data_IF_103334556762
#
_entry.id   IF_103334556762
#
_cell.length_a   1.000
_cell.length_b   1.000
_cell.length_c   1.000
_cell.angle_alpha   90.00
_cell.angle_beta   90.00
_cell.angle_gamma   90.00
#
_symmetry.space_group_name_H-M   'P 1'
#
loop_
_entity.id
_entity.type
_entity.pdbx_description
1 polymer ?
#
# COMPACT_ATOMS: atom_id res chain seq x y z
N UNK A 1 57.83 -32.52 -57.70
CA UNK A 1 56.83 -33.68 -56.83
C UNK A 1 56.05 -32.75 -56.31
N UNK A 2 55.23 -31.84 -56.86
CA UNK A 2 53.88 -31.14 -56.95
C UNK A 2 52.70 -32.61 -56.58
N UNK A 3 52.57 -32.47 -55.26
CA UNK A 3 51.30 -33.13 -54.71
C UNK A 3 50.04 -32.12 -55.26
N UNK A 4 48.92 -32.49 -55.92
CA UNK A 4 47.76 -32.43 -55.76
C UNK A 4 46.57 -32.67 -54.94
N UNK A 5 46.73 -31.66 -53.80
CA UNK A 5 45.62 -31.60 -52.70
C UNK A 5 44.51 -31.95 -53.81
N UNK A 6 43.66 -33.12 -53.31
CA UNK A 6 42.54 -33.35 -53.53
C UNK A 6 41.70 -32.56 -52.51
N UNK A 7 40.89 -31.07 -52.60
CA UNK A 7 39.92 -30.41 -52.57
C UNK A 7 38.44 -31.25 -52.35
N UNK A 8 38.24 -31.77 -50.90
CA UNK A 8 37.03 -32.73 -51.15
C UNK A 8 36.46 -31.51 -50.82
N UNK A 9 34.63 -30.82 -51.89
CA UNK A 9 34.07 -29.91 -51.41
C UNK A 9 33.33 -30.50 -50.13
N UNK A 10 32.10 -29.43 -49.76
CA UNK A 10 31.32 -30.04 -48.47
C UNK A 10 30.07 -30.66 -49.59
N UNK A 11 29.06 -31.97 -48.83
CA UNK A 11 28.17 -32.38 -49.42
C UNK A 11 27.01 -31.65 -49.04
N UNK A 12 26.48 -31.56 -49.70
CA UNK A 12 24.53 -30.46 -49.22
C UNK A 12 24.19 -31.16 -47.88
N UNK A 13 24.00 -32.39 -47.46
CA UNK A 13 24.01 -33.00 -46.27
C UNK A 13 24.52 -32.26 -45.43
N UNK A 14 25.65 -32.19 -45.34
CA UNK A 14 26.76 -31.82 -44.37
C UNK A 14 26.25 -30.01 -44.28
N UNK A 15 25.93 -29.72 -45.25
CA UNK A 15 25.73 -27.85 -44.98
C UNK A 15 24.10 -28.23 -44.41
N UNK A 16 23.33 -28.85 -44.75
CA UNK A 16 21.90 -28.55 -44.08
C UNK A 16 22.19 -29.49 -42.96
N UNK A 17 22.91 -30.34 -42.09
CA UNK A 17 22.72 -30.51 -40.94
C UNK A 17 24.00 -29.21 -40.28
N UNK A 18 24.83 -28.71 -40.48
CA UNK A 18 25.17 -27.63 -39.84
C UNK A 18 24.22 -26.57 -39.83
N UNK A 19 23.51 -25.90 -40.92
CA UNK A 19 22.34 -25.23 -40.67
C UNK A 19 21.77 -25.07 -39.94
N UNK A 20 20.98 -27.05 -39.62
CA UNK A 20 20.36 -27.47 -38.43
C UNK A 20 21.07 -27.54 -36.86
N UNK A 21 22.17 -27.34 -36.33
CA UNK A 21 22.63 -27.38 -35.61
C UNK A 21 22.46 -25.94 -35.11
N UNK A 22 23.32 -24.87 -35.91
CA UNK A 22 23.30 -23.22 -36.08
C UNK A 22 21.73 -22.65 -35.33
N UNK A 23 20.70 -23.55 -36.22
CA UNK A 23 19.72 -22.71 -36.29
C UNK A 23 18.93 -23.01 -34.61
N UNK A 24 19.53 -24.43 -33.90
CA UNK A 24 18.89 -25.05 -32.66
C UNK A 24 19.55 -23.71 -31.79
N UNK A 25 20.75 -23.99 -32.13
CA UNK A 25 22.21 -22.92 -31.00
C UNK A 25 21.43 -21.55 -31.07
N UNK A 26 21.29 -21.06 -31.91
CA UNK A 26 20.21 -20.06 -31.57
C UNK A 26 18.48 -19.58 -31.24
N UNK A 27 17.77 -20.42 -31.68
CA UNK A 27 16.78 -20.45 -30.60
C UNK A 27 17.22 -20.51 -29.30
N UNK A 28 18.13 -21.68 -28.52
CA UNK A 28 18.38 -22.08 -27.70
C UNK A 28 18.46 -20.75 -26.79
N UNK A 29 19.89 -19.67 -27.48
CA UNK A 29 20.51 -18.71 -26.97
C UNK A 29 19.51 -17.41 -26.72
N UNK A 30 18.44 -17.69 -27.63
CA UNK A 30 17.30 -16.67 -28.01
C UNK A 30 16.63 -16.66 -26.98
N UNK A 31 16.08 -17.78 -26.34
CA UNK A 31 15.19 -18.15 -24.87
C UNK A 31 15.95 -17.75 -24.14
N UNK A 32 17.31 -17.40 -23.78
CA UNK A 32 17.80 -17.60 -22.19
C UNK A 32 17.72 -16.04 -22.25
N UNK A 33 17.98 -15.25 -23.35
CA UNK A 33 18.13 -13.49 -23.44
C UNK A 33 16.67 -13.24 -22.26
N UNK A 34 15.35 -13.39 -22.85
CA UNK A 34 14.26 -13.02 -21.43
C UNK A 34 14.45 -13.15 -20.38
N UNK A 35 14.63 -14.42 -19.82
CA UNK A 35 14.80 -14.75 -18.69
C UNK A 35 15.98 -14.62 -18.45
N UNK A 36 17.08 -13.92 -18.76
CA UNK A 36 18.11 -13.51 -18.05
C UNK A 36 17.99 -11.96 -17.76
N UNK A 37 16.92 -11.28 -18.80
CA UNK A 37 16.35 -9.83 -18.54
C UNK A 37 15.70 -9.43 -17.37
N UNK A 38 14.74 -10.61 -17.66
CA UNK A 38 13.73 -10.63 -16.12
C UNK A 38 14.61 -11.07 -14.54
N UNK A 39 15.17 -12.42 -14.77
CA UNK A 39 16.01 -12.07 -13.10
C UNK A 39 16.91 -10.87 -13.32
N UNK A 40 17.75 -10.63 -13.44
CA UNK A 40 18.52 -8.96 -13.81
C UNK A 40 17.74 -7.80 -13.14
N UNK A 41 16.14 -7.64 -13.52
CA UNK A 41 15.81 -6.77 -13.32
C UNK A 41 15.24 -6.98 -11.61
N UNK A 42 14.70 -8.41 -11.71
CA UNK A 42 14.36 -8.75 -10.20
C UNK A 42 15.55 -8.43 -9.08
N UNK A 43 15.84 -9.12 -9.30
CA UNK A 43 17.42 -9.04 -8.73
C UNK A 43 17.73 -7.20 -8.42
N UNK A 44 17.87 -6.40 -9.50
CA UNK A 44 17.97 -5.21 -9.05
C UNK A 44 16.92 -4.60 -8.38
N UNK A 45 15.50 -5.09 -8.69
CA UNK A 45 14.45 -4.90 -7.97
C UNK A 45 14.49 -4.98 -6.59
N UNK A 46 15.22 -6.12 -6.12
CA UNK A 46 15.38 -6.68 -4.92
C UNK A 46 16.67 -6.26 -3.82
N UNK A 47 17.30 -5.27 -4.84
CA UNK A 47 18.40 -4.11 -4.00
C UNK A 47 17.74 -3.33 -3.65
N UNK A 48 17.52 -2.73 -4.62
CA UNK A 48 17.30 -0.88 -4.60
C UNK A 48 15.72 -0.62 -3.76
N UNK A 49 14.70 -1.63 -4.27
CA UNK A 49 13.87 -1.62 -3.13
C UNK A 49 14.12 -1.56 -1.77
N UNK A 50 14.27 -1.84 -0.97
CA UNK A 50 14.51 -2.13 0.08
C UNK A 50 15.51 -0.47 0.80
N UNK A 51 16.36 -0.25 -0.12
CA UNK A 51 16.91 1.30 -0.06
C UNK A 51 16.27 2.58 -0.49
N UNK A 52 15.39 2.42 -1.04
CA UNK A 52 14.42 3.44 -1.49
C UNK A 52 13.22 3.20 0.04
N UNK A 53 13.25 2.07 0.16
CA UNK A 53 11.96 2.00 1.38
C UNK A 53 12.80 2.85 3.16
N UNK A 54 14.15 2.38 3.22
CA UNK A 54 14.91 2.98 3.97
C UNK A 54 15.27 4.38 4.07
N UNK A 55 15.22 5.05 2.67
CA UNK A 55 15.66 6.25 2.60
C UNK A 55 14.30 7.15 2.87
N UNK A 56 13.12 6.41 2.25
CA UNK A 56 11.54 7.09 2.66
C UNK A 56 11.64 7.14 4.16
N UNK A 57 11.64 6.02 4.47
CA UNK A 57 11.61 6.34 6.47
C UNK A 57 13.15 7.30 7.28
N UNK A 58 13.93 7.14 6.75
CA UNK A 58 14.81 8.30 7.06
C UNK A 58 14.19 9.26 6.84
N UNK A 59 13.95 9.80 5.68
CA UNK A 59 12.67 11.36 5.40
C UNK A 59 11.83 11.30 6.51
N UNK A 60 10.98 10.55 6.80
CA UNK A 60 9.52 10.54 7.48
C UNK A 60 10.11 10.84 8.98
N UNK A 61 11.30 10.00 9.57
CA UNK A 61 11.81 10.34 10.28
C UNK A 61 12.17 11.59 10.99
N UNK A 62 12.73 12.36 9.37
CA UNK A 62 13.48 13.25 10.06
C UNK A 62 12.67 14.74 9.89
N UNK A 63 10.95 14.55 9.48
CA UNK A 63 9.95 15.47 9.71
C UNK A 63 9.02 15.47 10.80
N UNK A 64 8.86 13.71 11.08
CA UNK A 64 8.24 13.43 11.91
C UNK A 64 8.75 13.21 13.51
N UNK A 65 7.82 13.12 14.62
CA UNK A 65 8.55 12.16 15.55
C UNK A 65 6.79 11.64 16.54
N UNK A 66 7.17 10.39 17.39
CA UNK A 66 6.23 10.22 17.60
C UNK A 66 4.84 10.73 18.39
N UNK A 67 4.98 11.91 19.06
CA UNK A 67 4.98 12.67 20.00
C UNK A 67 3.64 13.47 18.81
N UNK A 68 4.17 13.43 17.43
CA UNK A 68 3.25 14.57 16.97
C UNK A 68 1.75 13.91 16.50
N UNK A 69 1.76 12.75 16.98
CA UNK A 69 0.80 12.09 16.72
C UNK A 69 -0.22 11.55 17.82
N UNK A 70 -1.78 11.88 17.78
CA UNK A 70 -2.88 11.62 18.73
C UNK A 70 -3.42 10.28 18.95
N UNK A 71 -3.69 10.06 20.17
CA UNK A 71 -4.82 8.95 19.93
C UNK A 71 -5.84 9.25 19.33
N UNK A 72 -6.79 8.13 19.40
CA UNK A 72 -8.18 8.00 18.64
C UNK A 72 -8.92 9.40 19.24
N UNK A 73 -9.24 9.16 20.22
CA UNK A 73 -9.77 9.98 21.54
C UNK A 73 -9.78 11.69 21.35
N UNK A 74 -9.12 11.81 20.91
CA UNK A 74 -8.24 13.30 20.54
C UNK A 74 -9.18 13.91 19.65
N UNK A 75 -9.80 12.97 18.62
CA UNK A 75 -10.55 12.92 17.11
C UNK A 75 -11.73 13.14 17.33
N UNK A 76 -12.18 12.06 18.05
CA UNK A 76 -13.50 11.28 18.01
C UNK A 76 -13.80 11.20 19.81
N UNK A 77 -14.98 12.20 19.92
CA UNK A 77 -15.36 11.97 21.24
C UNK A 77 -15.66 10.82 21.44
N UNK A 78 -16.58 9.97 20.77
CA UNK A 78 -16.82 9.22 20.74
C UNK A 78 -16.34 8.19 21.03
N UNK A 79 -14.77 8.11 20.94
CA UNK A 79 -14.04 7.46 20.91
C UNK A 79 -12.78 7.37 22.16
N UNK A 80 -13.50 8.76 23.14
CA UNK A 80 -13.11 8.73 24.52
C UNK A 80 -12.30 7.62 25.00
N UNK A 81 -11.91 7.69 26.28
CA UNK A 81 -10.78 6.76 27.11
C UNK A 81 -12.06 6.01 27.93
N UNK A 82 -13.28 6.79 28.25
CA UNK A 82 -14.36 6.12 28.51
C UNK A 82 -15.10 4.73 28.06
N UNK A 83 -14.40 4.71 26.49
CA UNK A 83 -15.16 3.08 25.65
C UNK A 83 -14.18 1.94 26.17
N UNK A 84 -12.70 2.67 26.88
CA UNK A 84 -11.62 1.72 27.40
C UNK A 84 -11.86 1.06 28.72
N UNK A 85 -13.21 1.55 29.22
CA UNK A 85 -13.32 1.26 30.57
C UNK A 85 -14.47 0.56 30.34
N UNK A 86 -15.39 1.14 29.53
CA UNK A 86 -16.84 -0.22 28.71
C UNK A 86 -16.71 -1.66 29.13
N UNK A 87 -17.36 -2.20 29.97
CA UNK A 87 -17.29 -3.75 29.26
C UNK A 87 -18.42 -3.76 27.97
N UNK A 88 -17.91 -4.91 27.36
CA UNK A 88 -18.52 -5.27 26.29
C UNK A 88 -19.73 -5.77 25.96
N UNK A 89 -20.50 -5.13 26.35
CA UNK A 89 -22.17 -5.37 26.43
C UNK A 89 -22.89 -4.05 25.51
N UNK A 90 -21.97 -3.29 24.71
CA UNK A 90 -22.35 -2.40 24.10
C UNK A 90 -21.90 -2.80 22.44
N UNK A 91 -23.01 -2.64 21.65
CA UNK A 91 -22.35 -3.10 19.94
C UNK A 91 -21.74 -2.36 19.14
N UNK A 92 -21.10 -1.40 19.66
CA UNK A 92 -20.40 -0.08 18.98
C UNK A 92 -18.80 0.06 19.79
N UNK A 93 -18.16 -0.79 19.84
CA UNK A 93 -16.99 -0.58 20.53
C UNK A 93 -16.03 -1.18 19.39
N UNK A 94 -14.45 -0.22 19.47
CA UNK A 94 -13.64 -0.33 18.44
C UNK A 94 -12.99 -1.57 18.88
N UNK A 95 -12.90 -2.88 17.99
CA UNK A 95 -12.72 -4.10 18.10
C UNK A 95 -10.99 -4.00 18.74
N UNK A 96 -10.27 -3.05 18.50
CA UNK A 96 -8.45 -3.11 17.75
C UNK A 96 -7.97 -2.48 19.15
N UNK A 97 -8.56 -1.68 20.03
CA UNK A 97 -7.20 -0.91 20.80
C UNK A 97 -6.13 -2.37 21.86
N UNK A 98 -5.31 -2.39 20.85
CA UNK A 98 -4.51 -3.21 22.35
C UNK A 98 -4.06 -2.24 23.46
N UNK A 99 -4.36 -0.94 23.01
CA UNK A 99 -3.98 0.00 24.30
C UNK A 99 -5.08 0.92 23.80
N UNK A 100 -5.62 1.74 24.78
CA UNK A 100 -6.15 2.99 24.31
C UNK A 100 -5.44 3.80 23.42
N UNK A 101 -6.76 4.59 22.24
CA UNK A 101 -6.27 5.41 21.64
C UNK A 101 -5.49 4.67 20.27
N UNK A 102 -5.16 3.75 20.25
CA UNK A 102 -4.54 3.04 19.08
C UNK A 102 -5.66 3.14 17.87
N UNK A 103 -5.32 3.33 16.67
CA UNK A 103 -5.70 3.10 15.21
C UNK A 103 -5.47 2.59 14.45
N UNK A 104 -6.16 2.09 13.07
CA UNK A 104 -5.89 1.13 12.33
C UNK A 104 -5.01 1.80 10.95
N UNK A 105 -4.20 1.15 10.24
CA UNK A 105 -3.84 1.49 8.85
C UNK A 105 -4.24 2.97 8.63
N UNK A 106 -3.87 3.93 8.38
CA UNK A 106 -4.38 4.89 7.60
C UNK A 106 -3.28 6.03 6.48
N UNK A 107 -3.87 5.87 5.15
CA UNK A 107 -3.32 6.43 4.37
C UNK A 107 -3.24 8.25 4.86
N UNK A 108 -2.05 9.02 4.92
CA UNK A 108 -1.73 10.19 4.68
C UNK A 108 -2.93 11.29 3.30
N UNK A 109 -2.90 12.37 3.53
CA UNK A 109 -3.86 13.22 2.83
C UNK A 109 -2.89 13.49 1.45
N UNK A 110 -3.27 13.04 0.31
CA UNK A 110 -2.99 13.31 -0.72
C UNK A 110 -3.22 14.57 -1.82
N UNK A 111 -2.16 15.03 -2.40
CA UNK A 111 -2.50 16.57 -3.04
C UNK A 111 -2.76 15.76 -4.76
N UNK A 112 -4.27 16.16 -5.31
CA UNK A 112 -4.50 16.31 -6.44
C UNK A 112 -3.65 16.23 -7.56
N UNK A 113 -3.67 15.59 -8.51
CA UNK A 113 -2.69 15.87 -10.13
C UNK A 113 -3.57 17.51 -10.91
N UNK A 114 -4.89 17.03 -9.94
CA UNK A 114 -5.55 19.05 -10.98
C UNK A 114 -5.27 20.37 -9.40
N UNK A 115 -4.88 19.68 -8.71
CA UNK A 115 -4.45 21.05 -7.59
C UNK A 115 -4.13 22.18 -7.96
N UNK A 116 -5.20 23.51 -7.60
CA UNK A 116 -4.88 24.92 -7.92
C UNK A 116 -4.61 25.15 -9.89
N UNK A 117 -4.30 26.19 -10.11
CA UNK A 117 -4.65 26.42 -11.41
C UNK A 117 -3.20 25.96 -12.23
N UNK A 118 -3.18 25.72 -13.55
CA UNK A 118 -2.33 25.10 -14.06
C UNK A 118 -1.02 25.92 -14.54
N UNK A 119 -1.57 27.63 -14.25
CA UNK A 119 0.08 28.68 -13.96
C UNK A 119 0.22 28.98 -12.76
N UNK A 120 -0.42 28.50 -11.67
CA UNK A 120 0.77 28.41 -10.59
C UNK A 120 1.38 27.42 -10.33
N UNK A 121 2.63 27.86 -10.24
CA UNK A 121 3.71 27.04 -9.95
C UNK A 121 4.02 26.83 -8.60
N UNK A 122 3.24 26.96 -7.76
CA UNK A 122 3.29 27.02 -6.64
C UNK A 122 1.92 25.65 -6.03
N UNK A 123 0.73 25.99 -6.82
CA UNK A 123 -0.06 24.79 -6.91
C UNK A 123 0.47 23.91 -7.91
N UNK A 124 1.48 23.51 -9.06
CA UNK A 124 1.73 22.23 -9.33
C UNK A 124 3.29 21.90 -8.93
N UNK A 125 3.35 22.18 -7.77
CA UNK A 125 4.76 21.86 -7.08
C UNK A 125 4.21 21.04 -6.08
N UNK A 126 3.31 21.26 -5.30
CA UNK A 126 2.08 20.01 -4.47
C UNK A 126 1.71 19.29 -5.27
N UNK A 127 1.06 19.12 -6.12
CA UNK A 127 1.09 17.85 -7.44
C UNK A 127 1.30 16.73 -6.33
N UNK A 128 0.93 16.05 -6.25
CA UNK A 128 1.13 14.19 -5.93
C UNK A 128 1.76 14.28 -4.70
N UNK A 129 1.69 15.73 -4.04
CA UNK A 129 2.90 15.43 -2.53
C UNK A 129 1.59 15.02 -1.40
N UNK A 130 2.00 14.15 -0.29
CA UNK A 130 1.12 13.69 0.64
C UNK A 130 1.61 14.41 1.81
N UNK A 131 0.46 15.16 2.83
CA UNK A 131 0.74 15.75 3.65
C UNK A 131 -0.06 14.77 4.64
N UNK A 132 0.71 14.19 5.85
CA UNK A 132 0.71 13.39 6.77
C UNK A 132 -0.42 13.54 7.96
N UNK A 133 -0.81 15.21 7.92
CA UNK A 133 -2.11 15.54 8.61
C UNK A 133 -3.18 15.89 8.18
N UNK A 134 -3.07 16.00 6.46
CA UNK A 134 -4.27 16.95 6.18
C UNK A 134 -5.38 16.27 6.77
N UNK A 135 -6.43 16.90 6.50
CA UNK A 135 -7.47 16.80 6.76
C UNK A 135 -8.28 17.71 5.61
N UNK A 136 -9.88 16.79 5.09
CA UNK A 136 -10.82 17.91 4.44
C UNK A 136 -11.32 19.02 4.99
N UNK A 137 -11.17 20.36 4.25
CA UNK A 137 -11.60 21.62 4.42
C UNK A 137 -10.22 22.51 4.74
N UNK A 138 -9.03 21.50 4.82
CA UNK A 138 -7.65 22.26 5.31
C UNK A 138 -7.04 22.44 3.86
N UNK A 139 -7.14 23.96 2.97
CA UNK A 139 -6.43 23.73 1.79
C UNK A 139 -4.89 23.68 1.63
N UNK A 140 -4.05 23.61 0.82
CA UNK A 140 -2.50 23.38 1.11
C UNK A 140 -2.03 24.55 0.78
N UNK A 141 -2.89 25.28 -0.34
CA UNK A 141 -2.88 26.22 -0.45
C UNK A 141 -4.17 27.15 -0.45
N UNK A 142 -4.03 28.30 0.19
CA UNK A 142 -5.52 29.51 -0.08
C UNK A 142 -6.21 29.87 -0.84
N UNK A 143 -7.24 28.89 -1.42
CA UNK A 143 -8.71 29.06 -2.61
C UNK A 143 -7.74 28.24 -3.25
N UNK A 144 -7.65 26.87 -3.04
CA UNK A 144 -6.91 26.12 -4.50
C UNK A 144 -7.35 24.50 -3.78
N UNK A 145 -8.36 24.57 -2.81
CA UNK A 145 -8.76 23.24 -2.50
C UNK A 145 -8.13 22.69 -1.72
N UNK A 146 -9.01 20.87 -1.48
CA UNK A 146 -8.77 20.42 0.04
C UNK A 146 -7.45 19.22 -0.66
N UNK A 147 -7.00 18.67 0.12
CA UNK A 147 -6.32 17.11 -0.38
C UNK A 147 -6.97 16.20 -0.33
N UNK A 148 -7.11 15.12 -0.98
CA UNK A 148 -8.12 14.22 -0.80
C UNK A 148 -7.13 13.25 0.62
N UNK A 149 -8.37 12.94 1.61
CA UNK A 149 -7.87 12.46 2.57
C UNK A 149 -8.48 11.27 2.62
N UNK A 150 -8.77 10.16 3.45
CA UNK A 150 -9.23 8.72 4.24
C UNK A 150 -10.54 9.49 5.38
N UNK A 151 -11.25 9.61 5.16
CA UNK A 151 -12.42 9.54 6.68
C UNK A 151 -12.04 8.46 7.68
N UNK A 152 -12.47 9.05 9.25
CA UNK A 152 -12.51 7.74 9.95
C UNK A 152 -13.42 6.69 9.95
N UNK A 153 -14.98 7.47 9.63
CA UNK A 153 -15.79 6.47 9.14
C UNK A 153 -16.01 7.02 7.46
N UNK A 154 -16.87 5.66 7.11
CA UNK A 154 -16.91 5.96 5.12
C UNK A 154 -17.56 7.22 5.18
N UNK A 155 -18.43 7.79 6.16
CA UNK A 155 -19.45 8.97 5.82
C UNK A 155 -19.40 10.16 6.65
N UNK A 156 -19.09 10.08 7.76
CA UNK A 156 -18.77 11.35 8.74
C UNK A 156 -17.86 10.98 10.00
N UNK A 157 -17.17 12.20 10.53
CA UNK A 157 -15.83 12.12 11.35
C UNK A 157 -14.60 13.22 11.05
N UNK A 158 -14.01 13.15 11.66
CA UNK A 158 -12.67 13.69 11.36
C UNK A 158 -11.78 13.27 10.78
N UNK A 159 -11.55 14.02 9.51
CA UNK A 159 -11.06 13.02 8.73
C UNK A 159 -8.96 13.11 8.53
N UNK A 160 -8.57 11.85 7.98
CA UNK A 160 -7.06 12.32 8.16
C UNK A 160 -6.42 11.53 9.45
N UNK A 161 -5.21 11.58 9.28
CA UNK A 161 -4.50 10.91 10.67
C UNK A 161 -4.40 11.90 11.83
N UNK A 162 -4.33 11.49 13.07
CA UNK A 162 -5.00 11.99 14.94
C UNK A 162 -2.98 12.19 14.82
N UNK A 163 -3.37 14.13 14.87
CA UNK A 163 -2.15 14.44 15.83
C UNK A 163 -2.77 15.48 16.91
N UNK A 164 -1.07 15.42 17.87
CA UNK A 164 -1.15 15.65 19.02
C UNK A 164 -1.66 17.26 18.60
N UNK A 165 -2.88 17.72 19.60
CA UNK A 165 -3.45 19.01 20.14
C UNK A 165 -3.01 19.23 20.74
N UNK A 166 -2.38 19.29 21.84
CA UNK A 166 -1.52 19.47 23.09
C UNK A 166 0.07 20.56 22.33
N UNK A 167 0.16 19.96 20.94
CA UNK A 167 1.66 20.14 20.58
C UNK A 167 1.20 21.14 19.43
N UNK A 168 -0.21 20.91 18.78
CA UNK A 168 -0.78 21.35 17.46
C UNK A 168 -2.17 21.97 17.95
N UNK A 169 -2.57 23.06 18.95
CA UNK A 169 -3.47 23.35 19.70
C UNK A 169 -4.57 23.85 18.32
N UNK A 170 -5.48 23.48 18.49
CA UNK A 170 -6.93 24.05 17.40
C UNK A 170 -6.78 25.39 17.64
N UNK A 171 -7.67 26.39 16.80
CA UNK A 171 -7.74 28.02 16.88
C UNK A 171 -9.27 28.25 17.57
N UNK A 172 -8.96 28.77 18.42
CA UNK A 172 -9.86 29.66 19.34
C UNK A 172 -10.13 31.15 19.74
N UNK A 173 -10.89 31.91 19.61
CA UNK A 173 -10.85 33.01 19.11
C UNK A 173 -12.59 33.41 20.43
N UNK A 174 -11.49 33.83 21.38
CA UNK A 174 -12.84 34.22 22.63
C UNK A 174 -13.54 32.93 23.47
N UNK A 175 -12.28 32.40 23.16
CA UNK A 175 -12.71 30.92 24.04
C UNK A 175 -13.82 30.15 23.12
N UNK A 176 -14.27 30.65 21.38
CA UNK A 176 -14.87 30.13 20.89
C UNK A 176 -14.40 29.15 20.14
N UNK A 177 -14.72 27.73 19.56
CA UNK A 177 -13.77 26.95 18.64
C UNK A 177 -13.69 27.59 17.19
N UNK A 178 -12.84 28.11 16.43
CA UNK A 178 -12.80 28.47 15.10
C UNK A 178 -12.29 27.20 13.77
N UNK A 179 -11.40 26.81 13.77
CA UNK A 179 -10.78 26.11 13.44
C UNK A 179 -10.06 25.04 13.92
N UNK A 180 -9.56 23.90 13.23
CA UNK A 180 -9.07 23.13 13.65
C UNK A 180 -7.51 23.51 13.03
N UNK A 181 -6.39 23.30 13.41
CA UNK A 181 -5.00 23.38 13.04
C UNK A 181 -3.61 22.25 12.85
N UNK A 182 -4.28 21.57 11.77
CA UNK A 182 -3.47 20.94 11.52
C UNK A 182 -1.98 20.50 11.14
N UNK A 183 -1.11 20.20 11.66
CA UNK A 183 0.53 20.48 11.53
C UNK A 183 0.70 19.92 9.84
N UNK A 184 1.47 21.10 9.17
CA UNK A 184 1.93 21.04 7.48
C UNK A 184 3.26 19.87 7.74
N UNK A 185 2.70 18.59 7.73
CA UNK A 185 3.88 17.59 7.53
C UNK A 185 3.75 17.31 5.92
N UNK A 186 4.40 17.79 5.12
CA UNK A 186 4.54 17.51 3.73
C UNK A 186 5.99 16.56 2.90
N UNK A 187 5.84 16.11 2.04
CA UNK A 187 6.53 15.23 1.16
C UNK A 187 5.94 15.53 -0.19
N UNK A 188 7.12 15.77 -0.72
CA UNK A 188 6.87 16.75 -2.23
C UNK A 188 7.40 15.22 -3.12
N UNK A 189 6.32 15.14 -4.62
CA UNK A 189 6.43 14.21 -5.11
C UNK A 189 7.72 14.22 -5.56
N UNK A 190 8.70 14.95 -5.79
CA UNK A 190 9.77 15.25 -5.98
C UNK A 190 10.72 14.07 -5.16
N UNK A 191 10.16 14.34 -3.54
CA UNK A 191 11.24 14.05 -2.56
C UNK A 191 10.12 12.07 -2.28
N UNK A 192 9.26 11.69 -2.97
CA UNK A 192 8.40 10.08 -3.29
C UNK A 192 8.94 9.59 -4.09
N UNK A 193 10.11 10.55 -4.79
CA UNK A 193 10.35 9.65 -6.25
C UNK A 193 11.90 9.31 -6.05
N UNK A 194 12.63 7.67 -5.88
CA UNK A 194 14.27 7.47 -6.12
C UNK A 194 14.69 7.69 -7.63
N UNK A 195 15.55 8.26 -7.87
CA UNK A 195 16.70 9.14 -6.97
C UNK A 195 16.03 10.29 -6.52
N UNK A 196 15.94 10.75 -5.48
CA UNK A 196 15.12 12.16 -5.65
C UNK A 196 15.32 13.34 -6.07
N UNK A 197 14.76 14.03 -6.50
CA UNK A 197 14.84 15.42 -7.00
C UNK A 197 14.55 16.98 -5.95
N UNK A 198 15.47 18.24 -6.70
CA UNK A 198 15.07 19.48 -5.05
C UNK A 198 14.95 20.38 -6.68
N UNK A 199 14.34 19.92 -7.79
CA UNK A 199 14.54 21.01 -8.89
C UNK A 199 13.07 21.39 -9.17
N UNK A 200 12.57 22.60 -10.50
CA UNK A 200 11.71 22.44 -10.59
C UNK A 200 10.82 21.60 -11.44
N UNK A 201 9.08 21.67 -10.70
CA UNK A 201 8.52 20.60 -11.18
C UNK A 201 8.59 20.28 -13.00
N UNK A 202 8.92 21.38 -13.48
CA UNK A 202 8.93 20.50 -14.83
C UNK A 202 9.91 20.31 -15.34
N UNK A 203 11.26 20.16 -14.90
CA UNK A 203 12.54 19.54 -14.85
C UNK A 203 12.66 18.48 -14.33
N UNK A 204 11.75 18.04 -13.52
CA UNK A 204 11.45 16.83 -12.83
C UNK A 204 12.07 15.40 -13.42
N UNK A 205 12.82 14.93 -13.46
CA UNK A 205 13.34 13.75 -13.96
C UNK A 205 12.02 11.98 -14.33
N UNK A 206 12.31 11.69 -14.97
CA UNK A 206 12.01 10.06 -14.88
C UNK A 206 12.43 9.39 -14.10
N UNK A 207 12.06 9.07 -12.91
CA UNK A 207 12.56 8.46 -11.83
C UNK A 207 11.76 6.79 -11.94
N UNK A 208 12.90 5.96 -11.37
CA UNK A 208 12.46 4.50 -11.45
C UNK A 208 11.64 3.86 -10.90
N UNK A 209 11.49 4.26 -9.42
CA UNK A 209 10.91 3.90 -8.48
C UNK A 209 10.63 5.03 -7.67
N UNK A 210 9.11 4.61 -6.70
CA UNK A 210 8.56 5.76 -6.54
C UNK A 210 7.67 4.93 -5.19
N UNK A 211 7.50 5.45 -3.91
CA UNK A 211 7.39 4.82 -2.88
C UNK A 211 5.75 6.08 -2.27
N UNK A 212 4.72 5.01 -1.61
CA UNK A 212 4.08 5.55 -0.96
C UNK A 212 3.69 5.23 0.68
N UNK A 213 3.22 5.43 1.90
CA UNK A 213 3.27 4.85 2.91
C UNK A 213 2.09 5.11 3.84
N UNK A 214 1.57 3.99 5.02
CA UNK A 214 0.36 4.09 5.39
C UNK A 214 1.07 4.13 6.98
N UNK A 215 0.32 4.58 7.80
CA UNK A 215 0.04 5.03 9.29
C UNK A 215 -0.64 4.47 10.16
N UNK A 216 -0.16 3.58 11.19
CA UNK A 216 -0.79 2.95 12.39
C UNK A 216 -0.67 3.19 13.75
N UNK A 217 -1.20 3.49 14.85
CA UNK A 217 -1.06 3.71 15.71
C UNK A 217 -1.28 2.14 16.96
N UNK A 218 -0.26 1.16 17.36
CA UNK A 218 -0.47 0.05 18.05
C UNK A 218 0.57 0.10 19.38
N UNK A 219 -0.60 -0.73 20.53
CA UNK A 219 0.55 -0.41 21.71
C UNK A 219 1.39 0.90 21.65
N UNK A 220 0.83 1.49 21.51
CA UNK A 220 0.84 3.46 22.29
C UNK A 220 2.27 4.23 20.80
N UNK A 221 2.62 2.99 20.38
CA UNK A 221 3.74 3.14 18.95
C UNK A 221 3.49 3.46 17.12
N UNK A 222 3.64 4.62 16.77
CA UNK A 222 3.83 4.92 15.58
C UNK A 222 3.81 3.31 14.71
N UNK A 223 3.48 3.00 14.05
CA UNK A 223 4.32 2.18 13.06
C UNK A 223 3.86 3.16 11.67
N UNK A 224 4.57 2.74 10.57
CA UNK A 224 4.75 2.63 9.48
C UNK A 224 5.01 2.00 8.64
N UNK A 225 3.64 1.89 7.36
CA UNK A 225 3.71 1.05 6.17
C UNK A 225 4.78 1.67 4.97
N UNK A 226 5.81 1.02 4.35
CA UNK A 226 5.99 1.97 2.85
C UNK A 226 6.22 0.91 1.86
N UNK A 227 5.63 1.35 0.88
CA UNK A 227 5.49 0.27 -0.27
C UNK A 227 6.31 0.83 -1.60
N UNK A 228 7.31 0.64 -1.85
CA UNK A 228 8.03 0.89 -2.99
C UNK A 228 7.23 -0.21 -4.79
N UNK A 229 7.44 0.77 -5.75
CA UNK A 229 6.62 0.29 -6.83
C UNK A 229 8.03 1.46 -8.07
N UNK A 230 7.59 0.65 -9.14
CA UNK A 230 8.21 1.20 -10.35
C UNK A 230 6.90 1.84 -10.97
N UNK A 231 6.83 2.54 -11.75
CA UNK A 231 6.44 2.88 -12.88
C UNK A 231 6.73 2.97 -14.08
N UNK A 232 6.10 1.99 -15.12
CA UNK A 232 6.43 1.47 -16.51
C UNK A 232 5.16 2.32 -17.52
N UNK A 233 5.44 3.84 -17.62
CA UNK A 233 4.82 4.30 -18.25
C UNK A 233 5.76 4.58 -19.91
N UNK A 234 5.80 3.33 -21.05
CA UNK A 234 6.06 3.98 -22.04
C UNK A 234 5.37 5.17 -23.18
N UNK A 235 4.13 6.19 -22.51
CA UNK A 235 3.65 7.03 -23.19
C UNK A 235 3.66 8.60 -22.44
N UNK A 236 4.21 8.02 -21.05
CA UNK A 236 4.55 9.13 -20.02
C UNK A 236 5.93 9.95 -20.60
N UNK A 237 5.45 11.37 -20.83
CA UNK A 237 6.53 12.16 -20.56
C UNK A 237 6.52 13.02 -19.49
N UNK A 238 7.83 13.09 -18.64
CA UNK A 238 7.75 13.80 -17.61
C UNK A 238 8.02 12.69 -16.52
N UNK A 239 7.41 13.39 -14.65
CA UNK A 239 7.72 12.64 -14.04
C UNK A 239 6.34 11.75 -13.11
N UNK A 240 5.97 10.63 -12.76
CA UNK A 240 4.94 10.17 -11.93
C UNK A 240 4.34 11.18 -11.41
N UNK A 241 2.95 11.34 -11.38
CA UNK A 241 2.01 11.92 -10.41
C UNK A 241 0.88 11.31 -10.07
N UNK A 242 0.44 10.77 -8.60
CA UNK A 242 -0.54 9.70 -8.30
C UNK A 242 -1.72 9.94 -9.27
N UNK A 243 -2.26 9.29 -9.87
CA UNK A 243 -3.97 9.56 -10.60
C UNK A 243 -4.77 9.34 -9.39
N UNK A 244 -5.48 10.77 -9.02
CA UNK A 244 -6.54 11.10 -8.30
C UNK A 244 -7.79 11.31 -8.50
N UNK A 245 -8.05 11.46 -9.95
CA UNK A 245 -8.98 12.03 -10.41
C UNK A 245 -10.47 11.47 -10.42
N UNK A 246 -10.25 10.02 -9.89
CA UNK A 246 -11.53 9.18 -10.24
C UNK A 246 -11.63 8.85 -8.39
N UNK A 247 -10.92 9.13 -6.87
CA UNK A 247 -10.98 9.22 -6.27
C UNK A 247 -11.09 10.08 -5.34
N UNK A 248 -11.85 9.80 -4.61
CA UNK A 248 -12.66 11.09 -3.32
C UNK A 248 -12.23 10.73 -1.93
N UNK A 249 -10.75 9.64 -2.22
CA UNK A 249 -9.76 9.54 -1.02
C UNK A 249 -8.48 8.91 -1.53
N UNK A 250 -7.71 8.63 -0.87
CA UNK A 250 -6.15 8.14 -1.82
C UNK A 250 -6.28 6.56 -1.51
N UNK A 251 -5.92 6.81 -2.95
CA UNK A 251 -6.01 5.13 -3.61
C UNK A 251 -4.85 4.48 -3.56
N UNK A 252 -3.85 4.91 -3.15
CA UNK A 252 -2.55 4.44 -2.94
C UNK A 252 -1.57 4.43 -1.81
N UNK A 253 -1.35 3.10 -0.82
CA UNK A 253 -1.71 1.69 -1.12
C UNK A 253 -3.42 1.57 -1.41
N UNK A 254 -3.63 0.84 -2.42
CA UNK A 254 -5.43 0.25 -2.38
C UNK A 254 -5.57 -0.80 -0.91
N UNK A 255 -6.44 -0.83 0.02
CA UNK A 255 -7.09 -1.02 0.79
C UNK A 255 -8.17 -2.44 0.21
N UNK A 256 -8.38 -3.18 0.30
CA UNK A 256 -9.58 -4.28 -0.04
C UNK A 256 -9.76 -5.19 1.69
N UNK A 257 -11.07 -4.86 1.60
CA UNK A 257 -11.37 -6.07 2.65
C UNK A 257 -12.14 -7.31 2.04
N UNK A 258 -11.24 -8.32 2.72
CA UNK A 258 -11.46 -10.06 2.25
C UNK A 258 -12.64 -10.71 2.48
N UNK A 259 -13.55 -9.93 3.33
CA UNK A 259 -14.51 -10.56 3.94
C UNK A 259 -15.99 -10.21 2.68
N UNK A 260 -16.28 -8.38 2.95
CA UNK A 260 -17.12 -7.75 2.35
C UNK A 260 -16.80 -7.67 0.73
N UNK A 261 -15.73 -7.10 0.14
CA UNK A 261 -15.82 -5.79 -0.93
C UNK A 261 -15.26 -6.84 -2.11
N UNK A 262 -14.40 -7.83 -2.50
CA UNK A 262 -14.30 -8.30 -3.57
C UNK A 262 -13.37 -9.71 -3.16
N UNK A 263 -13.48 -10.16 -1.98
CA UNK A 263 -12.89 -11.62 -1.63
C UNK A 263 -14.09 -12.43 -1.00
N UNK A 264 -13.51 -13.29 -1.72
CA UNK A 264 -14.77 -14.47 -1.30
C UNK A 264 -14.08 -15.58 0.34
N UNK A 265 -12.75 -14.88 0.55
CA UNK A 265 -11.93 -15.61 1.42
C UNK A 265 -11.58 -15.18 2.59
N UNK A 266 -12.04 -15.17 3.69
CA UNK A 266 -11.07 -14.76 4.69
C UNK A 266 -9.77 -15.33 5.22
N UNK A 267 -8.90 -14.56 5.09
CA UNK A 267 -7.43 -15.38 5.44
C UNK A 267 -7.13 -15.48 7.21
N UNK A 268 -7.35 -17.01 7.32
CA UNK A 268 -7.51 -16.93 8.79
C UNK A 268 -5.80 -17.81 9.22
N UNK A 269 -5.05 -16.99 10.18
CA UNK A 269 -4.10 -17.30 10.91
C UNK A 269 -4.23 -19.53 11.27
N UNK A 270 -4.78 -18.93 11.98
CA UNK A 270 -5.23 -20.87 12.96
C UNK A 270 -5.40 -21.53 12.05
N UNK A 271 -5.74 -21.77 10.83
CA UNK A 271 -5.28 -22.79 9.39
C UNK A 271 -4.17 -23.32 9.20
N UNK A 272 -2.81 -22.19 9.87
CA UNK A 272 -1.95 -22.25 9.46
C UNK A 272 -1.55 -22.09 7.61
N UNK A 273 -2.45 -21.53 7.32
CA UNK A 273 -2.59 -21.63 5.64
C UNK A 273 -1.63 -20.58 5.04
N UNK A 274 -0.50 -20.86 4.89
CA UNK A 274 -0.07 -19.69 3.60
C UNK A 274 -0.75 -19.01 2.21
N UNK A 275 -2.31 -20.01 2.14
CA UNK A 275 -3.02 -20.28 1.07
C UNK A 275 -3.97 -19.48 1.57
N UNK A 276 -4.40 -18.67 0.62
CA UNK A 276 -6.01 -18.39 0.96
C UNK A 276 -7.04 -18.96 -0.48
N UNK A 277 -7.52 -19.38 0.59
CA UNK A 277 -8.71 -20.17 0.31
C UNK A 277 -9.85 -19.46 0.09
N UNK A 278 -10.39 -19.55 -1.24
CA UNK A 278 -11.29 -19.11 -1.85
C UNK A 278 -11.18 -17.82 -2.82
N UNK A 279 -9.93 -17.59 -2.34
CA UNK A 279 -9.08 -16.60 -3.60
C UNK A 279 -9.43 -16.62 -4.72
N UNK A 280 -9.50 -18.07 -5.52
CA UNK A 280 -10.25 -18.78 -6.78
C UNK A 280 -11.45 -17.60 -7.49
N UNK A 281 -12.36 -17.79 -6.24
CA UNK A 281 -14.07 -16.80 -6.54
C UNK A 281 -13.67 -15.01 -7.17
N UNK A 282 -12.12 -14.65 -7.14
CA UNK A 282 -12.44 -13.27 -7.21
C UNK A 282 -11.55 -13.40 -8.90
N UNK A 283 -11.87 -11.77 -9.38
CA UNK A 283 -11.34 -12.00 -10.85
C UNK A 283 -10.37 -10.92 -11.09
N UNK A 284 -8.61 -11.48 -11.24
CA UNK A 284 -7.33 -10.79 -10.74
C UNK A 284 -7.36 -9.77 -11.95
N UNK A 285 -8.12 -9.77 -12.78
CA UNK A 285 -7.76 -8.24 -13.97
C UNK A 285 -8.84 -7.25 -13.26
N UNK A 286 -9.57 -7.03 -12.64
CA UNK A 286 -10.50 -5.81 -11.45
C UNK A 286 -9.23 -5.40 -10.82
N UNK A 287 -8.83 -4.22 -10.42
CA UNK A 287 -7.92 -3.54 -9.77
C UNK A 287 -8.15 -3.92 -8.25
N UNK A 288 -9.09 -3.87 -8.00
CA UNK A 288 -9.61 -4.70 -6.55
C UNK A 288 -9.27 -6.13 -6.17
N UNK A 289 -8.81 -6.58 -7.24
CA UNK A 289 -8.15 -7.82 -6.63
C UNK A 289 -6.85 -8.49 -7.64
N UNK A 290 -6.11 -7.37 -7.95
CA UNK A 290 -5.02 -7.62 -8.28
C UNK A 290 -3.55 -7.88 -7.14
N UNK A 291 -4.32 -7.80 -5.94
CA UNK A 291 -3.32 -8.20 -5.14
C UNK A 291 -2.85 -9.61 -4.96
N UNK A 292 -3.59 -10.62 -5.69
CA UNK A 292 -3.35 -11.79 -6.16
C UNK A 292 -2.36 -11.94 -7.19
N UNK A 293 -1.67 -10.82 -7.68
CA UNK A 293 -0.49 -11.48 -8.68
C UNK A 293 0.98 -11.95 -8.11
N UNK A 294 1.34 -12.82 -8.83
CA UNK A 294 2.42 -13.41 -8.21
C UNK A 294 3.48 -11.99 -8.22
N UNK A 295 4.78 -12.30 -7.05
CA UNK A 295 5.35 -11.08 -6.69
C UNK A 295 4.73 -9.75 -6.09
N UNK A 296 3.67 -9.70 -5.83
CA UNK A 296 2.86 -8.83 -5.21
C UNK A 296 3.49 -8.50 -3.50
N UNK A 297 3.69 -7.27 -3.13
CA UNK A 297 3.43 -6.74 -1.86
C UNK A 297 2.37 -6.97 -1.01
N UNK A 298 1.66 -7.23 0.13
CA UNK A 298 1.09 -7.00 0.97
C UNK A 298 1.49 -6.71 2.09
N UNK A 299 0.58 -5.91 2.72
CA UNK A 299 0.64 -5.45 4.29
C UNK A 299 -0.74 -5.79 4.70
N UNK A 300 -0.80 -6.68 6.27
CA UNK A 300 -2.28 -7.33 6.85
C UNK A 300 -2.34 -6.23 7.35
N UNK A 301 -3.73 -6.49 8.34
CA UNK A 301 -4.24 -5.53 9.50
C UNK A 301 -3.59 -5.64 10.66
N UNK A 302 -2.90 -6.66 10.98
CA UNK A 302 -1.71 -6.93 11.65
C UNK A 302 -0.52 -5.97 11.38
N UNK A 303 -0.05 -5.51 10.44
CA UNK A 303 1.51 -4.94 10.04
C UNK A 303 2.30 -6.11 9.71
N UNK A 304 2.18 -7.05 9.03
CA UNK A 304 3.08 -8.49 8.82
C UNK A 304 3.01 -7.86 7.28
N UNK A 305 4.04 -8.28 6.76
CA UNK A 305 4.45 -7.94 5.25
C UNK A 305 4.59 -9.67 4.50
N UNK A 306 4.34 -9.85 3.45
CA UNK A 306 3.88 -10.95 2.63
C UNK A 306 4.20 -10.46 1.18
N UNK A 307 4.57 -11.72 0.73
CA UNK A 307 4.68 -11.52 -0.81
C UNK A 307 3.96 -12.51 -1.30
N UNK A 308 3.37 -12.48 -2.27
CA UNK A 308 2.83 -13.13 -3.33
C UNK A 308 3.76 -14.47 -3.98
N UNK A 309 3.70 -15.61 -3.32
CA UNK A 309 4.62 -16.71 -4.24
C UNK A 309 4.34 -17.34 -5.38
N UNK A 310 3.00 -17.88 -4.91
CA UNK A 310 1.93 -18.07 -6.44
C UNK A 310 0.80 -17.87 -6.18
N UNK A 311 0.34 -16.82 -7.48
CA UNK A 311 -0.41 -15.92 -7.72
C UNK A 311 -1.53 -16.00 -8.69
N UNK A 312 -2.63 -15.51 -9.13
CA UNK A 312 -3.56 -15.57 -10.34
C UNK A 312 -3.16 -15.10 -11.13
N UNK A 313 -3.23 -14.90 -12.20
CA UNK A 313 -3.09 -13.91 -13.47
C UNK A 313 -4.47 -13.77 -14.28
N UNK A 314 -5.36 -14.80 -14.30
CA UNK A 314 -6.43 -15.06 -14.80
C UNK A 314 -7.69 -15.42 -14.18
N UNK A 315 -8.60 -14.65 -14.50
CA UNK A 315 -10.03 -15.44 -14.05
C UNK A 315 -9.98 -17.25 -13.82
N UNK A 316 -9.51 -17.99 -14.78
CA UNK A 316 -9.56 -19.26 -14.99
C UNK A 316 -8.29 -19.83 -14.42
N UNK A 317 -7.24 -19.35 -13.66
CA UNK A 317 -6.35 -19.75 -12.45
C UNK A 317 -7.09 -20.25 -11.49
N UNK A 318 -7.13 -21.48 -11.29
CA UNK A 318 -7.75 -22.47 -10.13
C UNK A 318 -6.70 -22.52 -9.33
N UNK A 319 -5.71 -22.16 -9.28
CA UNK A 319 -5.05 -22.19 -7.98
C UNK A 319 -4.87 -21.06 -6.89
N UNK A 320 -5.26 -21.31 -5.89
CA UNK A 320 -5.34 -20.37 -4.96
C UNK A 320 -4.05 -19.30 -4.23
N UNK A 321 -3.99 -18.30 -3.74
CA UNK A 321 -2.96 -17.49 -3.91
C UNK A 321 -1.95 -17.95 -2.51
N UNK A 322 -1.15 -17.97 -2.76
CA UNK A 322 -0.10 -18.63 -1.61
C UNK A 322 0.80 -17.34 -1.42
N UNK A 323 1.25 -17.47 -0.35
CA UNK A 323 1.87 -15.82 0.25
C UNK A 323 3.07 -16.89 1.06
N UNK A 324 4.27 -16.10 1.50
CA UNK A 324 5.40 -16.15 1.42
C UNK A 324 5.20 -16.73 3.04
N UNK A 325 4.62 -16.75 4.18
CA UNK A 325 4.28 -17.11 5.28
C UNK A 325 2.89 -16.88 5.76
N UNK A 326 2.22 -17.43 6.87
CA UNK A 326 1.02 -17.24 7.57
C UNK A 326 1.21 -15.87 7.57
N UNK A 327 0.18 -15.45 8.57
CA UNK A 327 -0.13 -13.78 9.08
C UNK A 327 0.15 -14.40 10.57
N UNK A 328 0.52 -13.76 11.40
CA UNK A 328 1.42 -13.76 12.60
C UNK A 328 -0.08 -13.31 13.43
N UNK A 329 -0.51 -14.34 14.32
CA UNK A 329 -1.93 -14.21 14.96
C UNK A 329 -1.61 -12.99 16.03
N UNK A 330 -2.28 -11.75 16.07
CA UNK A 330 -2.27 -10.62 17.13
C UNK A 330 -3.17 -11.24 18.68
N UNK A 331 -1.65 -11.34 19.63
CA UNK A 331 -2.59 -11.73 20.99
C UNK A 331 -3.31 -10.40 20.94
N UNK A 332 -4.64 -10.74 20.85
CA UNK A 332 -5.89 -9.86 21.83
C UNK A 332 -6.06 -10.38 22.65
N UNK A 333 -5.93 -9.51 23.97
CA UNK A 333 -6.24 -9.18 25.36
C UNK A 333 -7.45 -9.87 25.46
N UNK A 334 -7.09 -11.29 26.12
CA UNK A 334 -8.29 -11.82 26.98
C UNK A 334 -8.22 -11.52 28.13
N UNK A 335 -8.84 -10.96 28.77
CA UNK A 335 -9.22 -10.41 29.70
C UNK A 335 -9.91 -11.45 31.19
N UNK A 336 -9.05 -11.58 32.12
CA UNK A 336 -9.35 -13.10 32.53
C UNK A 336 -11.21 -13.65 32.95
N UNK A 337 -11.04 -14.81 32.53
CA UNK A 337 -12.09 -15.66 32.76
C UNK A 337 -12.92 -15.40 34.13
N UNK A 338 -13.84 -14.42 33.71
CA UNK A 338 -15.43 -14.32 34.10
C UNK A 338 -16.06 -13.49 33.27
N UNK A 339 -17.10 -13.79 32.58
CA UNK A 339 -18.09 -13.07 31.73
C UNK A 339 -17.24 -13.56 30.47
N UNK A 340 -17.09 -14.36 29.55
CA UNK A 340 -18.05 -14.12 28.70
C UNK A 340 -18.54 -13.97 27.53
N UNK A 341 -16.72 -13.03 26.64
CA UNK A 341 -16.78 -12.37 25.46
C UNK A 341 -15.48 -12.69 25.16
N UNK A 342 -15.20 -13.50 24.06
CA UNK A 342 -13.71 -13.61 23.23
C UNK A 342 -13.69 -12.06 22.18
N UNK A 343 -12.54 -11.61 22.75
CA UNK A 343 -11.77 -10.44 21.50
C UNK A 343 -12.93 -10.62 20.40
N UNK A 344 -13.51 -9.62 19.80
CA UNK A 344 -13.88 -9.77 18.49
C UNK A 344 -12.71 -9.00 17.54
N UNK A 345 -13.29 -9.30 16.05
CA UNK A 345 -12.46 -8.66 15.45
C UNK A 345 -13.65 -8.48 14.42
N UNK A 346 -14.28 -6.59 14.34
CA UNK A 346 -14.99 -6.41 13.98
C UNK A 346 -14.93 -5.74 12.50
N UNK A 347 -14.93 -5.98 11.62
CA UNK A 347 -14.89 -5.77 10.26
C UNK A 347 -16.25 -3.83 10.57
N UNK A 348 -15.57 -2.86 11.26
CA UNK A 348 -16.40 -1.81 11.67
C UNK A 348 -16.50 -0.90 10.68
N UNK A 349 -15.74 -0.60 9.96
CA UNK A 349 -16.02 -0.16 8.17
C UNK A 349 -17.08 -0.37 7.48
N UNK A 350 -17.44 -1.93 7.92
CA UNK A 350 -18.60 -2.03 6.68
C UNK A 350 -19.93 -1.90 7.66
N UNK A 351 -20.80 -1.01 6.55
CA UNK A 351 -21.64 -0.34 6.55
C UNK A 351 -23.05 -1.30 6.26
N UNK A 352 -23.03 -2.52 6.27
CA UNK A 352 -24.09 -3.43 6.20
C UNK A 352 -24.45 -4.34 7.85
N UNK A 353 -23.06 -4.06 8.47
CA UNK A 353 -23.13 -5.34 9.74
C UNK A 353 -24.35 -5.06 10.71
N UNK A 354 -25.20 -6.20 10.68
CA UNK A 354 -25.91 -6.12 11.94
C UNK A 354 -25.18 -7.33 12.67
N UNK A 355 -24.37 -7.18 13.69
CA UNK A 355 -24.40 -8.11 15.36
C UNK A 355 -25.66 -8.84 15.59
N UNK A 356 -26.45 -10.21 14.81
CA UNK A 356 -27.21 -10.84 15.77
C UNK A 356 -26.52 -12.24 16.26
N UNK A 357 -25.97 -12.25 17.60
CA UNK A 357 -25.89 -13.17 18.64
C UNK A 357 -25.91 -14.79 17.90
N UNK A 358 -24.28 -15.43 17.94
CA UNK A 358 -23.90 -15.79 18.90
C UNK A 358 -22.67 -16.63 18.35
N UNK A 359 -21.64 -15.71 18.67
CA UNK A 359 -20.58 -16.46 19.05
C UNK A 359 -19.13 -15.52 17.77
N UNK A 360 -18.90 -14.47 17.83
CA UNK A 360 -17.58 -13.97 17.02
C UNK A 360 -16.51 -14.11 17.43
N UNK A 361 -15.60 -15.21 16.85
CA UNK A 361 -14.35 -15.62 17.12
C UNK A 361 -13.62 -15.81 15.77
N UNK A 362 -12.70 -14.54 15.61
CA UNK A 362 -11.86 -14.15 14.98
C UNK A 362 -10.76 -13.84 14.94
N UNK A 363 -9.62 -14.34 16.22
CA UNK A 363 -8.50 -14.59 16.61
C UNK A 363 -7.83 -15.13 15.35
N UNK A 364 -6.62 -14.42 14.92
CA UNK A 364 -6.04 -14.58 13.85
C UNK A 364 -6.40 -14.66 12.13
N UNK A 365 -7.82 -13.87 12.57
CA UNK A 365 -8.22 -13.68 10.64
C UNK A 365 -7.56 -12.26 10.15
N UNK A 366 -7.14 -12.13 9.53
CA UNK A 366 -7.28 -11.34 8.82
C UNK A 366 -8.27 -10.88 7.41
N UNK A 367 -8.69 -9.79 7.77
CA UNK A 367 -9.38 -9.01 7.11
C UNK A 367 -9.14 -8.29 5.73
N UNK A 368 -8.07 -7.17 6.57
CA UNK A 368 -7.71 -6.28 5.45
C UNK A 368 -6.20 -6.49 5.27
N UNK A 369 -6.05 -6.30 3.75
CA UNK A 369 -4.60 -5.85 3.34
C UNK A 369 -4.69 -4.48 2.27
N UNK A 370 -3.57 -4.45 2.42
CA UNK A 370 -3.50 -2.95 1.40
C UNK A 370 -1.53 -3.33 0.44
N UNK A 371 -2.26 -2.92 -0.65
CA UNK A 371 -1.20 -3.45 -2.04
C UNK A 371 -1.21 -2.35 -2.77
N UNK A 372 -0.29 -2.14 -3.72
CA UNK A 372 -0.04 -1.63 -4.81
C UNK A 372 -1.10 -2.01 -6.25
N UNK A 373 -1.94 -1.76 -6.38
CA UNK A 373 -2.08 -2.12 -7.84
C UNK A 373 -0.78 -1.83 -9.26
N UNK A 374 -1.24 -3.30 -10.21
CA UNK A 374 -0.83 -3.20 -10.99
C UNK A 374 -0.70 -2.21 -12.47
N UNK A 375 -1.92 -1.28 -12.03
CA UNK A 375 -2.15 0.35 -12.78
C UNK A 375 -3.16 0.46 -11.94
N UNK A 376 -2.82 2.56 -12.45
CA UNK A 376 -3.47 3.57 -12.05
C UNK A 376 -4.76 3.48 -12.79
N UNK A 377 -5.73 4.33 -12.19
CA UNK A 377 -7.06 4.68 -13.25
C UNK A 377 -6.59 5.26 -14.58
N UNK A 378 -5.45 5.57 -14.57
CA UNK A 378 -5.07 5.60 -16.12
C UNK A 378 -4.49 4.76 -17.12
N UNK A 379 -4.19 3.20 -16.48
CA UNK A 379 -3.90 2.35 -16.99
C UNK A 379 -2.46 2.48 -17.18
N UNK A 380 -1.87 3.05 -16.31
CA UNK A 380 -0.09 3.58 -16.12
C UNK A 380 0.08 1.96 -15.42
N UNK A 381 1.31 1.16 -15.86
CA UNK A 381 1.33 0.12 -15.46
C UNK A 381 2.42 0.28 -14.28
N UNK A 382 1.89 -0.29 -12.80
CA UNK A 382 3.07 -0.21 -11.83
C UNK A 382 3.14 -1.37 -11.75
N UNK A 383 4.48 -1.45 -10.72
CA UNK A 383 5.20 -3.23 -10.69
C UNK A 383 5.93 -2.82 -9.14
N UNK A 384 4.89 -3.56 -8.23
CA UNK A 384 5.46 -3.37 -6.69
C UNK A 384 6.62 -4.52 -6.79
N UNK A 385 7.77 -3.61 -5.95
CA UNK A 385 9.11 -4.11 -5.75
C UNK A 385 9.17 -4.48 -4.06
N UNK A 386 8.92 -3.41 -3.54
CA UNK A 386 8.97 -3.98 -1.87
C UNK A 386 8.34 -3.39 -1.01
N UNK A 387 8.35 -4.13 0.37
CA UNK A 387 7.10 -3.09 1.25
C UNK A 387 8.03 -3.56 2.58
N UNK A 388 7.82 -2.81 3.67
CA UNK A 388 8.30 -3.11 4.60
C UNK A 388 7.32 -1.91 5.89
N UNK A 389 6.88 -2.74 7.11
CA UNK A 389 6.39 -2.37 8.32
C UNK A 389 7.61 -1.80 9.22
N UNK A 390 7.91 -0.42 9.76
CA UNK A 390 8.91 -0.36 10.93
C UNK A 390 8.27 1.22 11.91
N UNK A 391 8.17 1.10 13.07
CA UNK A 391 8.11 1.66 14.11
C UNK A 391 8.93 3.46 13.67
N UNK A 392 7.97 4.28 14.20
CA UNK A 392 8.70 5.93 13.33
C UNK A 392 9.71 5.61 14.14
#
# INVERSE_FOLDING_TARGET
MNQHRKQYGFSLIELLLAIFILGIGIISIATLFPAGIAQQQKTTDDVIGPIVARNAMTLLRSKLDQQDFAGAEDFEPDWSPFLCEFSLTQASINPWPTICGDWMWRRPGIVDESYGEDQDINAQTVRGAIDIFATPGFEVIDGQGSPLTEYWTDTEGLPGIPYNKNKYPDIYDEGNFVDINPPVMRIMASERQYPMWDGLPEDRPKAQYYWDCMFRRYEGRILVAIFVYRVIDPSQTGAYTVDTRQYQTPNLPLRVNLESESSTGSWNANQGSEILNDSQLDDPSLQASQWQYPGQWLVDQNGNVHNVQNGRRRMNDTEPVRLTAPPSPLQVFVTGSSFGSPSINVNWWDQTYVPQQSGIQYNGVVTDIWFVPTSDSKGRKLYPVYAMVEAL
#
